data_IF_556743181512
#
_entry.id   IF_556743181512
#
_cell.length_a   1.000
_cell.length_b   1.000
_cell.length_c   1.000
_cell.angle_alpha   90.00
_cell.angle_beta   90.00
_cell.angle_gamma   90.00
#
_symmetry.space_group_name_H-M   'P 1'
#
loop_
_entity.id
_entity.type
_entity.pdbx_description
1 polymer ?
#
# COMPACT_ATOMS: atom_id res chain seq x y z
N UNK A 1 -3.94 -7.39 -24.27
CA UNK A 1 -4.14 -7.07 -23.10
C UNK A 1 -5.45 -8.69 -23.19
N UNK A 2 -4.95 -9.34 -22.90
CA UNK A 2 -5.59 -10.38 -22.70
C UNK A 2 -6.37 -10.60 -21.59
N UNK A 3 -8.09 -10.71 -21.68
CA UNK A 3 -9.50 -10.45 -21.45
C UNK A 3 -9.72 -11.25 -19.86
N UNK A 4 -9.65 -10.33 -18.94
CA UNK A 4 -9.28 -11.39 -17.49
C UNK A 4 -10.59 -12.06 -17.28
N UNK A 5 -11.03 -13.44 -17.60
CA UNK A 5 -12.48 -13.55 -17.37
C UNK A 5 -12.90 -13.34 -15.76
N UNK A 6 -14.31 -13.11 -15.73
CA UNK A 6 -15.29 -13.16 -15.22
C UNK A 6 -14.57 -11.92 -14.05
N UNK A 7 -13.51 -10.88 -14.66
CA UNK A 7 -13.15 -9.20 -13.65
C UNK A 7 -14.38 -8.73 -13.37
N UNK A 8 -15.14 -8.51 -15.01
CA UNK A 8 -16.38 -7.55 -15.17
C UNK A 8 -17.65 -8.01 -14.08
N UNK A 9 -17.27 -9.04 -13.54
CA UNK A 9 -18.83 -10.01 -12.32
C UNK A 9 -18.60 -9.73 -11.16
N UNK A 10 -16.96 -9.57 -11.30
CA UNK A 10 -17.05 -9.14 -9.81
C UNK A 10 -17.13 -8.14 -9.12
N UNK A 11 -17.59 -8.34 -7.40
CA UNK A 11 -18.68 -7.44 -6.84
C UNK A 11 -17.67 -6.49 -6.58
N UNK A 12 -16.41 -5.67 -6.80
CA UNK A 12 -15.68 -4.99 -6.62
C UNK A 12 -15.15 -4.60 -7.56
N UNK A 13 -15.60 -4.77 -8.71
CA UNK A 13 -14.56 -4.52 -10.27
C UNK A 13 -14.86 -3.20 -9.89
N UNK A 14 -16.40 -2.14 -10.19
CA UNK A 14 -15.70 -0.99 -10.19
C UNK A 14 -15.84 -0.04 -8.78
N UNK A 15 -15.12 -0.95 -8.22
CA UNK A 15 -14.31 -0.04 -7.13
C UNK A 15 -13.33 0.14 -7.30
N UNK A 16 -12.76 1.37 -5.97
CA UNK A 16 -11.46 2.24 -6.20
C UNK A 16 -10.97 1.67 -4.64
N UNK A 17 -9.97 0.63 -4.80
CA UNK A 17 -9.00 0.46 -3.78
C UNK A 17 -7.98 1.76 -3.49
N UNK A 18 -8.26 1.55 -2.49
CA UNK A 18 -7.98 3.75 -1.83
C UNK A 18 -7.02 3.30 -0.96
N UNK A 19 -5.42 3.43 -0.58
CA UNK A 19 -4.88 3.54 0.72
C UNK A 19 -5.60 4.73 1.65
N UNK A 20 -5.31 4.44 2.83
CA UNK A 20 -5.51 4.91 3.89
C UNK A 20 -4.55 6.03 4.11
N UNK A 21 -4.78 7.25 4.84
CA UNK A 21 -3.51 8.09 5.48
C UNK A 21 -2.81 7.33 6.27
N UNK A 22 -1.48 7.01 5.68
CA UNK A 22 -0.25 6.30 7.02
C UNK A 22 1.38 6.52 6.30
N UNK A 23 2.03 6.32 6.68
CA UNK A 23 3.20 6.70 6.21
C UNK A 23 4.03 5.19 5.75
N UNK A 24 4.14 5.19 4.58
CA UNK A 24 5.19 4.67 3.76
C UNK A 24 6.23 4.59 2.70
N UNK A 25 7.08 4.07 2.32
CA UNK A 25 8.46 4.40 1.38
C UNK A 25 8.59 3.25 0.81
N UNK A 26 9.36 3.39 -0.86
CA UNK A 26 9.98 2.65 -1.18
C UNK A 26 11.29 2.01 -0.66
N UNK A 27 11.67 0.73 -1.09
CA UNK A 27 12.95 0.29 -0.14
C UNK A 27 13.50 -0.32 -1.85
N UNK A 28 14.80 -0.76 -1.36
CA UNK A 28 15.76 -1.46 -2.62
C UNK A 28 15.78 -1.37 -4.02
N UNK A 29 15.97 -2.69 -5.10
CA UNK A 29 15.82 -2.98 -6.10
C UNK A 29 14.44 -2.59 -6.76
N UNK A 30 14.41 -2.25 -7.82
CA UNK A 30 13.32 -2.56 -9.00
C UNK A 30 13.15 -3.77 -9.36
N UNK A 31 12.35 -4.28 -9.01
CA UNK A 31 12.12 -5.89 -8.93
C UNK A 31 10.80 -6.20 -10.20
N UNK A 32 9.76 -5.84 -10.43
CA UNK A 32 8.97 -5.81 -11.48
C UNK A 32 8.26 -4.26 -11.80
N UNK A 33 8.81 -3.51 -13.08
CA UNK A 33 8.26 -2.21 -13.17
C UNK A 33 7.33 -2.08 -14.67
N UNK A 34 5.74 -1.99 -13.87
CA UNK A 34 5.20 -1.83 -15.22
C UNK A 34 4.66 -0.56 -16.13
N UNK A 35 6.03 0.15 -15.80
CA UNK A 35 6.02 1.27 -16.21
C UNK A 35 4.95 2.39 -16.61
N UNK A 36 3.93 2.72 -15.02
CA UNK A 36 2.83 2.73 -15.00
C UNK A 36 3.26 4.34 -13.94
N UNK A 37 2.43 5.08 -14.26
CA UNK A 37 2.63 6.47 -13.27
C UNK A 37 2.06 6.58 -11.96
N UNK A 38 3.24 6.63 -10.72
CA UNK A 38 3.05 6.77 -9.61
C UNK A 38 3.33 4.33 -8.62
N UNK A 39 3.83 3.89 -9.63
CA UNK A 39 4.57 2.68 -9.46
C UNK A 39 5.46 2.65 -10.01
N UNK A 40 7.05 2.18 -9.24
CA UNK A 40 8.28 2.58 -9.03
C UNK A 40 8.67 0.81 -9.00
N UNK A 41 7.83 -0.39 -8.89
CA UNK A 41 7.69 -1.55 -8.85
C UNK A 41 8.62 -2.08 -7.83
N UNK A 42 9.26 -1.32 -6.97
CA UNK A 42 10.06 -1.60 -5.60
C UNK A 42 9.57 -2.62 -4.77
N UNK A 43 10.00 -2.53 -3.48
CA UNK A 43 9.31 -2.97 -2.59
C UNK A 43 8.64 -1.58 -1.61
N UNK A 44 7.59 -2.06 -0.68
CA UNK A 44 7.04 -1.19 0.19
C UNK A 44 7.60 -1.27 1.28
N UNK A 45 7.52 -0.77 2.49
CA UNK A 45 7.57 -0.13 4.01
C UNK A 45 6.83 0.27 4.54
N UNK A 46 5.35 -0.12 5.14
CA UNK A 46 4.46 0.65 5.92
C UNK A 46 4.90 0.83 7.35
N UNK A 47 5.18 2.21 7.75
CA UNK A 47 5.44 2.57 9.06
C UNK A 47 3.97 3.19 9.83
N UNK A 48 3.61 2.57 11.40
CA UNK A 48 2.51 2.53 12.14
C UNK A 48 2.62 2.45 13.51
N UNK A 49 2.31 3.90 14.01
CA UNK A 49 2.90 3.74 15.12
C UNK A 49 2.24 2.71 16.08
N UNK A 50 2.97 2.61 17.45
CA UNK A 50 2.38 1.48 18.57
C UNK A 50 1.52 2.42 19.62
N UNK A 51 0.41 2.20 19.56
CA UNK A 51 -0.75 2.88 20.51
C UNK A 51 -0.26 2.02 21.92
N UNK A 52 0.32 2.53 22.58
CA UNK A 52 0.83 2.06 24.03
C UNK A 52 0.17 2.38 25.42
N UNK A 53 -1.07 1.38 25.76
CA UNK A 53 -2.15 2.24 26.87
C UNK A 53 -0.90 2.67 27.96
N UNK A 54 -1.34 3.53 29.00
CA UNK A 54 -0.45 3.67 30.04
C UNK A 54 0.49 2.82 31.12
N UNK A 55 -0.40 1.83 31.17
CA UNK A 55 0.71 0.76 31.73
C UNK A 55 1.54 0.29 30.70
N UNK A 56 1.05 -0.18 29.52
CA UNK A 56 2.18 -0.45 28.66
C UNK A 56 3.19 0.03 28.72
N UNK A 57 3.24 1.72 28.14
CA UNK A 57 4.06 2.67 27.79
C UNK A 57 5.12 2.57 29.06
N UNK A 58 4.56 2.45 30.07
CA UNK A 58 5.98 2.12 31.31
C UNK A 58 6.73 0.93 31.37
N UNK A 59 6.43 0.18 30.80
CA UNK A 59 7.36 -1.40 30.58
C UNK A 59 7.70 -0.96 29.40
N UNK A 60 7.37 -0.60 28.15
CA UNK A 60 7.78 -0.16 27.09
C UNK A 60 9.19 0.86 26.96
N UNK A 61 9.06 1.40 28.68
CA UNK A 61 10.09 2.90 28.53
C UNK A 61 11.17 2.17 29.24
N UNK A 62 11.21 0.81 30.18
CA UNK A 62 12.08 0.04 30.90
C UNK A 62 12.71 -0.38 29.94
N UNK A 63 11.78 -1.42 29.13
CA UNK A 63 12.25 -2.56 27.90
C UNK A 63 13.10 -1.18 26.73
N UNK A 64 13.13 -0.32 26.49
CA UNK A 64 13.28 0.53 25.23
C UNK A 64 12.76 -0.02 24.18
N UNK A 65 11.36 -0.14 23.83
CA UNK A 65 10.45 -1.44 23.57
C UNK A 65 10.47 0.10 22.36
N UNK A 66 10.23 -0.93 20.65
CA UNK A 66 10.23 0.23 19.99
C UNK A 66 9.05 0.59 19.51
N UNK A 67 8.69 2.09 19.34
CA UNK A 67 7.59 2.81 19.47
C UNK A 67 6.90 2.88 17.87
N UNK A 68 7.58 2.13 16.99
CA UNK A 68 6.63 1.81 15.90
C UNK A 68 6.80 0.79 15.27
N UNK A 69 6.03 0.05 14.53
CA UNK A 69 5.69 -0.85 13.77
C UNK A 69 6.15 -0.41 12.28
N UNK A 70 7.09 -1.20 11.86
CA UNK A 70 7.68 -1.57 10.76
C UNK A 70 7.03 -2.89 9.34
N UNK A 71 6.67 -2.64 8.31
CA UNK A 71 5.65 -3.58 7.99
C UNK A 71 6.36 -3.59 6.66
N UNK A 72 7.49 -4.68 6.05
CA UNK A 72 7.83 -4.74 4.44
C UNK A 72 6.81 -5.37 4.47
N UNK A 73 6.27 -5.20 2.79
CA UNK A 73 5.34 -5.72 1.98
C UNK A 73 6.22 -6.36 1.16
N UNK A 74 5.72 -7.77 0.50
CA UNK A 74 6.43 -8.76 -0.60
C UNK A 74 6.17 -7.39 -1.97
N UNK A 75 7.25 -8.72 -2.93
CA UNK A 75 6.89 -7.76 -4.33
C UNK A 75 5.43 -7.69 -4.64
N UNK A 76 4.65 -8.80 -4.58
CA UNK A 76 3.25 -8.53 -5.34
C UNK A 76 2.67 -7.55 -4.22
N UNK A 77 2.46 -7.72 -2.63
CA UNK A 77 1.74 -6.49 -2.09
C UNK A 77 2.36 -5.43 -1.85
N UNK A 78 3.71 -5.04 -2.25
CA UNK A 78 4.11 -3.71 -2.55
C UNK A 78 3.34 -3.30 -3.90
N UNK A 79 3.37 -3.64 -5.34
CA UNK A 79 2.72 -3.48 -6.41
C UNK A 79 1.32 -3.07 -6.03
N UNK A 80 0.89 -4.16 -5.85
CA UNK A 80 -0.49 -3.90 -4.96
C UNK A 80 -0.75 -2.29 -4.36
N UNK A 81 -0.17 -2.00 -3.56
CA UNK A 81 0.13 -0.77 -2.51
C UNK A 81 -0.23 0.18 -3.76
N UNK A 82 1.17 0.44 -3.96
CA UNK A 82 1.17 1.30 -5.41
C UNK A 82 0.03 1.48 -6.43
N UNK A 83 -0.77 0.49 -6.94
CA UNK A 83 -1.41 0.89 -7.73
C UNK A 83 -2.90 1.16 -7.01
N UNK A 84 -2.85 0.78 -5.79
CA UNK A 84 -3.93 1.55 -5.02
C UNK A 84 -3.90 2.55 -4.10
N UNK A 85 -4.23 3.54 -5.42
CA UNK A 85 -4.01 5.24 -5.19
C UNK A 85 -5.41 6.15 -5.39
N UNK A 86 -6.59 5.00 -5.51
CA UNK A 86 -7.60 5.25 -5.30
C UNK A 86 -8.18 6.34 -6.96
N UNK A 87 -7.16 5.67 -7.98
CA UNK A 87 -7.62 6.67 -8.44
C UNK A 87 -7.83 5.34 -10.29
N UNK A 88 -7.20 4.09 -10.18
CA UNK A 88 -7.94 3.16 -10.92
C UNK A 88 -8.89 1.95 -10.27
N UNK A 89 -9.59 1.74 -10.89
CA UNK A 89 -10.93 0.60 -10.64
C UNK A 89 -9.91 -0.99 -9.77
N UNK A 90 -10.80 -1.64 -9.22
CA UNK A 90 -10.22 -3.20 -8.63
C UNK A 90 -9.69 -3.75 -9.98
N UNK A 91 -10.87 -3.88 -10.91
CA UNK A 91 -10.65 -4.27 -12.13
C UNK A 91 -9.19 -3.90 -12.96
N UNK A 92 -9.28 -2.43 -13.16
CA UNK A 92 -7.84 -2.12 -13.44
C UNK A 92 -6.53 -2.97 -12.68
N UNK A 93 -7.02 -2.67 -11.44
CA UNK A 93 -5.66 -3.19 -10.93
C UNK A 93 -5.14 -4.66 -11.27
N UNK A 94 -6.37 -5.36 -11.39
CA UNK A 94 -6.36 -6.53 -11.52
C UNK A 94 -5.31 -7.27 -12.80
N UNK A 95 -5.76 -6.46 -14.00
CA UNK A 95 -5.12 -6.58 -15.22
C UNK A 95 -3.97 -6.22 -15.05
N UNK A 96 -3.38 -5.18 -14.59
CA UNK A 96 -1.82 -4.68 -14.24
C UNK A 96 -1.09 -6.01 -13.19
N UNK A 97 -2.13 -5.81 -12.16
CA UNK A 97 -1.59 -7.35 -11.63
C UNK A 97 -1.34 -8.81 -12.19
N UNK A 98 -2.43 -8.82 -13.26
CA UNK A 98 -2.21 -10.56 -14.22
C UNK A 98 -0.90 -10.30 -14.98
N UNK A 99 -0.80 -9.22 -15.41
CA UNK A 99 0.17 -8.91 -16.78
C UNK A 99 1.91 -8.83 -16.23
N UNK A 100 1.27 -8.05 -15.10
CA UNK A 100 3.14 -8.27 -14.31
C UNK A 100 3.39 -9.44 -13.71
N UNK A 101 2.58 -10.68 -12.98
CA UNK A 101 2.85 -11.48 -12.25
C UNK A 101 2.25 -12.93 -12.98
N UNK A 102 1.23 -12.86 -14.00
CA UNK A 102 1.19 -14.07 -14.85
C UNK A 102 0.82 -15.34 -13.74
N UNK A 103 1.56 -16.54 -14.15
CA UNK A 103 1.46 -17.35 -13.52
C UNK A 103 1.47 -17.71 -12.03
N UNK A 104 2.36 -16.40 -11.47
CA UNK A 104 2.72 -16.64 -10.02
C UNK A 104 1.79 -15.87 -9.34
N UNK A 105 0.66 -15.27 -9.70
CA UNK A 105 -0.47 -14.52 -9.37
C UNK A 105 -1.69 -15.27 -9.46
N UNK A 106 -1.98 -16.39 -10.12
CA UNK A 106 -3.30 -17.61 -11.01
C UNK A 106 -3.78 -17.96 -9.39
N UNK A 107 -5.14 -17.50 -9.22
CA UNK A 107 -6.15 -17.16 -10.13
C UNK A 107 -5.79 -15.64 -9.37
N UNK A 108 -6.18 -14.28 -10.13
CA UNK A 108 -5.97 -13.25 -9.87
C UNK A 108 -6.75 -12.41 -9.17
N UNK A 109 -7.77 -12.66 -9.22
CA UNK A 109 -9.10 -11.77 -8.95
C UNK A 109 -9.08 -12.60 -7.19
N UNK A 110 -8.78 -13.42 -6.90
CA UNK A 110 -9.00 -14.09 -5.64
C UNK A 110 -7.84 -13.65 -5.02
N UNK A 111 -6.68 -13.38 -5.34
CA UNK A 111 -5.45 -13.04 -4.61
C UNK A 111 -5.08 -11.77 -4.33
N UNK A 112 -5.69 -11.00 -5.55
CA UNK A 112 -5.94 -9.23 -5.51
C UNK A 112 -6.86 -8.40 -4.43
N UNK A 113 -8.23 -9.67 -4.11
CA UNK A 113 -9.32 -9.32 -3.78
C UNK A 113 -8.73 -9.82 -1.68
N UNK A 114 -8.14 -11.09 -1.59
CA UNK A 114 -8.02 -11.75 -0.95
C UNK A 114 -6.50 -10.05 -0.02
N UNK A 115 -5.16 -10.06 -0.64
CA UNK A 115 -4.87 -9.08 -0.57
C UNK A 115 -5.50 -7.58 0.19
N UNK A 116 -6.51 -7.16 -0.72
CA UNK A 116 -6.85 -5.92 0.13
C UNK A 116 -8.06 -5.88 1.19
N UNK A 117 -8.67 -6.87 1.13
CA UNK A 117 -9.03 -7.25 2.01
C UNK A 117 -8.23 -7.62 3.81
N UNK A 118 -7.45 -8.31 3.45
CA UNK A 118 -6.21 -7.73 4.53
C UNK A 118 -5.54 -6.44 4.65
N UNK A 119 -5.28 -5.74 4.26
CA UNK A 119 -4.95 -4.24 4.43
C UNK A 119 -6.26 -3.58 4.91
N UNK A 120 -7.29 -3.88 4.39
CA UNK A 120 -8.45 -3.08 5.30
C UNK A 120 -9.11 -3.70 6.19
N UNK A 121 -8.57 -5.39 6.42
CA UNK A 121 -8.69 -5.57 8.02
C UNK A 121 -7.59 -4.80 9.20
N UNK A 122 -6.82 -4.07 8.85
CA UNK A 122 -5.48 -3.70 9.47
C UNK A 122 -5.29 -2.11 8.97
N UNK A 123 -6.54 -1.05 8.37
CA UNK A 123 -7.17 -0.02 8.08
C UNK A 123 -6.06 0.64 7.27
N UNK A 124 -5.15 0.16 6.23
CA UNK A 124 -4.71 0.46 5.74
C UNK A 124 -4.88 0.85 4.32
N UNK A 125 -6.27 0.57 4.18
CA UNK A 125 -6.70 0.74 2.77
C UNK A 125 -8.39 0.56 2.77
N UNK A 126 -9.44 1.11 1.84
CA UNK A 126 -10.75 1.33 1.44
C UNK A 126 -10.86 0.66 0.42
N UNK A 127 -12.15 0.82 0.19
CA UNK A 127 -12.86 0.50 -1.20
C UNK A 127 -13.74 1.75 -1.97
N UNK A 128 -13.66 2.59 -2.13
CA UNK A 128 -14.24 4.08 -2.58
C UNK A 128 -15.33 3.94 -4.23
N UNK A 129 -16.40 3.73 -3.77
CA UNK A 129 -17.49 3.88 -4.50
C UNK A 129 -17.09 5.20 -6.06
N UNK A 130 -16.19 6.13 -5.87
CA UNK A 130 -15.92 7.13 -6.61
C UNK A 130 -14.42 7.17 -6.44
N UNK A 131 -13.48 7.56 -7.75
CA UNK A 131 -12.24 7.97 -7.65
C UNK A 131 -11.66 8.98 -5.90
N UNK A 132 -10.46 8.45 -5.80
CA UNK A 132 -10.15 9.18 -4.92
C UNK A 132 -10.45 10.90 -4.96
N UNK A 133 -9.69 11.39 -5.95
CA UNK A 133 -9.93 13.08 -6.22
C UNK A 133 -9.56 13.97 -5.40
N UNK A 134 -8.13 13.28 -4.48
CA UNK A 134 -7.57 14.25 -3.89
C UNK A 134 -8.03 14.47 -2.25
N UNK A 135 -9.34 13.50 -1.67
CA UNK A 135 -9.84 13.60 -1.04
C UNK A 135 -9.15 13.63 0.46
N UNK A 136 -8.15 12.77 0.15
CA UNK A 136 -7.06 12.99 1.24
C UNK A 136 -5.52 13.06 0.17
N UNK A 137 -4.42 12.61 1.42
CA UNK A 137 -2.59 12.17 0.65
C UNK A 137 -2.75 10.51 0.63
N UNK A 138 -2.30 9.69 0.17
CA UNK A 138 -1.51 8.60 -0.28
C UNK A 138 -0.11 8.76 -0.86
N UNK A 139 0.35 9.75 -0.90
CA UNK A 139 2.01 10.08 -1.20
C UNK A 139 2.93 9.46 -0.28
N UNK A 140 3.78 8.87 -0.45
CA UNK A 140 4.81 8.17 0.48
C UNK A 140 5.09 9.28 1.25
N UNK A 141 5.72 9.12 2.58
CA UNK A 141 6.75 9.96 2.89
C UNK A 141 5.66 10.85 4.49
N UNK A 142 4.11 10.67 4.58
CA UNK A 142 3.99 11.92 4.91
C UNK A 142 2.94 10.35 6.10
N UNK A 143 3.59 11.30 7.59
CA UNK A 143 2.66 11.20 8.64
C UNK A 143 1.36 11.60 9.02
N UNK A 144 0.20 11.32 9.46
CA UNK A 144 -0.91 11.82 9.05
C UNK A 144 -0.91 12.47 10.56
N UNK A 145 -2.00 13.48 10.66
CA UNK A 145 -1.77 14.68 11.41
C UNK A 145 -1.71 14.29 12.94
N UNK A 146 -2.74 13.17 12.98
CA UNK A 146 -2.66 12.41 14.45
C UNK A 146 -1.80 10.99 14.79
N UNK A 147 -0.48 11.10 14.60
CA UNK A 147 0.18 9.94 14.36
C UNK A 147 1.66 10.49 14.32
N UNK A 148 2.12 10.59 15.63
CA UNK A 148 4.10 10.67 15.83
C UNK A 148 5.03 9.56 15.22
N UNK A 149 5.61 9.91 14.53
CA UNK A 149 6.51 8.82 13.77
C UNK A 149 7.68 9.59 13.95
N UNK A 150 8.45 8.90 14.34
CA UNK A 150 10.18 9.51 14.96
C UNK A 150 10.94 9.66 13.31
N UNK A 151 11.90 10.15 12.87
CA UNK A 151 12.88 10.61 11.29
C UNK A 151 12.82 9.01 11.37
N UNK A 152 12.82 8.55 10.19
CA UNK A 152 13.18 7.45 9.80
C UNK A 152 15.10 7.43 9.66
N UNK A 153 15.76 6.31 10.67
CA UNK A 153 16.79 5.91 10.25
C UNK A 153 17.96 6.16 8.88
N UNK A 154 18.54 7.22 8.68
CA UNK A 154 19.33 6.95 7.37
C UNK A 154 20.05 5.96 6.64
N UNK A 155 20.26 4.85 8.07
CA UNK A 155 20.17 3.31 7.06
C UNK A 155 19.58 2.78 6.72
N UNK A 156 18.00 3.09 6.83
CA UNK A 156 17.18 2.64 6.28
C UNK A 156 16.72 2.49 4.96
N UNK A 157 17.89 3.06 4.23
CA UNK A 157 17.48 3.50 2.53
C UNK A 157 16.22 3.26 2.25
N UNK A 158 15.41 4.53 2.94
CA UNK A 158 13.96 4.58 2.55
C UNK A 158 13.75 5.51 1.36
N UNK A 159 13.30 5.48 0.00
CA UNK A 159 12.77 6.46 -0.42
C UNK A 159 11.06 7.08 -0.62
N UNK A 160 10.96 7.92 0.16
CA UNK A 160 9.82 8.32 0.04
C UNK A 160 9.88 9.61 -0.74
N UNK A 161 10.49 9.68 -2.08
CA UNK A 161 10.47 11.06 -3.14
C UNK A 161 9.24 10.70 -3.43
N UNK A 162 8.26 11.51 -4.05
CA UNK A 162 7.54 11.35 -5.34
C UNK A 162 7.48 11.30 -6.40
N UNK A 163 7.09 10.37 -7.18
CA UNK A 163 7.48 10.02 -8.80
C UNK A 163 6.50 10.58 -9.01
N UNK A 164 6.80 11.12 -10.66
CA UNK A 164 5.92 11.99 -11.51
C UNK A 164 4.67 11.52 -11.84
N UNK A 165 3.89 12.51 -11.82
CA UNK A 165 2.23 12.22 -11.50
C UNK A 165 1.91 11.34 -10.14
N UNK A 166 2.48 11.19 -9.28
CA UNK A 166 2.32 10.22 -8.20
C UNK A 166 0.44 10.96 -7.21
N UNK A 167 -0.56 10.34 -6.77
CA UNK A 167 -0.81 10.75 -6.41
C UNK A 167 -0.25 11.03 -5.01
N UNK A 168 -0.90 12.48 -4.82
CA UNK A 168 -0.68 12.97 -3.64
C UNK A 168 -0.66 12.80 -2.28
#
# INVERSE_FOLDING_TARGET
MEELAGVDHHPLAEQYPCRTPVWWARTGAVHKDPGLRGVSGRRVVVRIPKQFGRIEGWVARLVRAPKELRRPLDTMNSMLWELCDGSRTFSEVCLVMNDVFQEDIAPVLQRSAAAIGLLQSKNLMLLLDEPLNGRWSVGPGKTPEHQDLEEPAETLDYDWTALDDEAP
#
